data_IF_187394428697
#
_entry.id   IF_187394428697
#
_cell.length_a   1.000
_cell.length_b   1.000
_cell.length_c   1.000
_cell.angle_alpha   90.00
_cell.angle_beta   90.00
_cell.angle_gamma   90.00
#
_symmetry.space_group_name_H-M   'P 1'
#
loop_
_entity.id
_entity.type
_entity.pdbx_description
1 polymer ?
#
# COMPACT_ATOMS: atom_id res chain seq x y z
N UNK A 1 8.94 2.93 -36.68
CA UNK A 1 7.73 4.31 -35.86
C UNK A 1 8.68 4.01 -34.65
N UNK A 2 10.42 4.59 -33.75
CA UNK A 2 10.50 4.17 -32.89
C UNK A 2 10.17 4.31 -31.57
N UNK A 3 9.87 3.21 -30.84
CA UNK A 3 9.28 2.78 -29.37
C UNK A 3 9.91 3.53 -28.49
N UNK A 4 8.71 4.66 -27.70
CA UNK A 4 9.41 5.24 -26.90
C UNK A 4 10.77 4.57 -26.00
N UNK A 5 11.49 5.41 -25.35
CA UNK A 5 12.48 5.19 -24.39
C UNK A 5 11.79 4.47 -23.54
N UNK A 6 12.58 3.36 -23.21
CA UNK A 6 12.41 2.51 -21.46
C UNK A 6 12.32 3.42 -20.20
N UNK A 7 11.38 4.21 -19.56
CA UNK A 7 11.28 5.14 -18.89
C UNK A 7 12.33 4.91 -17.83
N UNK A 8 13.62 5.75 -17.53
CA UNK A 8 14.51 5.74 -16.59
C UNK A 8 14.27 5.03 -15.65
N UNK A 9 14.91 4.39 -14.88
CA UNK A 9 14.68 3.17 -13.44
C UNK A 9 15.52 4.10 -12.64
N UNK A 10 14.66 4.89 -11.45
CA UNK A 10 15.09 5.84 -10.40
C UNK A 10 16.42 4.85 -10.32
N UNK A 11 17.47 5.58 -9.86
CA UNK A 11 18.06 4.33 -9.14
C UNK A 11 18.33 4.27 -7.69
N UNK A 12 18.57 3.22 -7.19
CA UNK A 12 18.77 2.38 -5.54
C UNK A 12 17.11 2.56 -5.04
N UNK A 13 16.10 1.96 -5.75
CA UNK A 13 14.94 1.82 -5.56
C UNK A 13 14.48 0.26 -6.39
N UNK A 14 14.83 -1.06 -5.62
CA UNK A 14 14.29 -2.29 -5.99
C UNK A 14 13.20 -2.15 -5.99
N UNK A 15 12.40 -1.78 -7.11
CA UNK A 15 11.21 -1.81 -7.43
C UNK A 15 10.51 -3.06 -8.40
N UNK A 16 10.24 -4.03 -8.06
CA UNK A 16 9.48 -5.00 -8.11
C UNK A 16 8.38 -4.85 -9.51
N UNK A 17 8.56 -5.19 -10.71
CA UNK A 17 8.03 -4.71 -11.93
C UNK A 17 6.43 -5.47 -11.83
N UNK A 18 5.35 -5.77 -11.73
CA UNK A 18 4.36 -6.93 -12.12
C UNK A 18 3.95 -6.43 -12.98
N UNK A 19 3.93 -7.97 -13.98
CA UNK A 19 3.35 -7.94 -15.09
C UNK A 19 2.55 -9.04 -15.52
N UNK A 20 1.12 -8.64 -16.32
CA UNK A 20 0.36 -9.96 -16.53
C UNK A 20 0.97 -10.51 -18.41
N UNK A 21 1.23 -11.99 -17.63
CA UNK A 21 1.04 -12.77 -19.60
C UNK A 21 -0.06 -12.75 -20.43
N UNK A 22 1.05 -11.97 -21.81
CA UNK A 22 -0.32 -12.22 -22.73
C UNK A 22 -0.27 -13.20 -23.57
N UNK A 23 0.67 -14.67 -23.61
CA UNK A 23 0.93 -15.67 -24.23
C UNK A 23 1.29 -16.42 -23.10
N UNK A 24 0.85 -18.18 -23.22
CA UNK A 24 1.70 -18.97 -22.27
C UNK A 24 3.50 -19.25 -22.51
N UNK A 25 4.39 -19.33 -21.81
CA UNK A 25 5.58 -19.52 -21.95
C UNK A 25 6.15 -21.23 -21.16
N UNK A 26 6.67 -22.25 -22.44
CA UNK A 26 6.84 -22.98 -22.14
C UNK A 26 8.03 -23.14 -21.84
N UNK A 27 8.95 -23.45 -20.86
CA UNK A 27 10.42 -23.54 -20.82
C UNK A 27 11.35 -24.62 -21.48
N UNK A 28 12.31 -24.01 -22.27
CA UNK A 28 13.12 -24.96 -22.64
C UNK A 28 14.57 -25.37 -22.22
N UNK A 29 14.22 -24.74 -20.63
CA UNK A 29 15.30 -25.58 -20.11
C UNK A 29 14.96 -25.31 -18.40
N UNK A 30 15.62 -26.07 -17.73
CA UNK A 30 15.43 -26.42 -16.10
C UNK A 30 15.27 -25.25 -15.24
N UNK A 31 16.05 -24.52 -15.30
CA UNK A 31 16.18 -22.67 -15.00
C UNK A 31 14.95 -22.04 -15.29
N UNK A 32 14.25 -22.25 -16.75
CA UNK A 32 13.24 -21.53 -17.14
C UNK A 32 11.97 -21.45 -16.31
N UNK A 33 11.23 -20.27 -15.92
CA UNK A 33 10.02 -20.30 -15.66
C UNK A 33 8.41 -21.04 -16.69
N UNK A 34 8.54 -21.84 -16.74
CA UNK A 34 7.10 -21.90 -17.49
C UNK A 34 5.46 -21.13 -16.53
N UNK A 35 4.88 -20.69 -17.38
CA UNK A 35 3.61 -20.25 -16.78
C UNK A 35 2.02 -19.94 -18.38
N UNK A 36 1.15 -19.62 -17.69
CA UNK A 36 -0.13 -19.59 -18.94
C UNK A 36 -0.21 -18.44 -19.11
N UNK A 37 -1.06 -18.15 -19.91
CA UNK A 37 -1.59 -17.08 -20.75
C UNK A 37 -1.99 -16.02 -19.42
N UNK A 38 -2.48 -14.98 -19.18
CA UNK A 38 -2.93 -14.15 -18.10
C UNK A 38 -2.45 -14.40 -16.21
N UNK A 39 -1.21 -15.17 -16.79
CA UNK A 39 -0.17 -15.46 -15.31
C UNK A 39 0.14 -14.03 -14.81
N UNK A 40 0.33 -13.99 -13.67
CA UNK A 40 1.19 -12.57 -12.62
C UNK A 40 2.32 -13.27 -12.54
N UNK A 41 2.87 -12.48 -12.94
CA UNK A 41 4.75 -12.47 -13.16
C UNK A 41 5.29 -11.29 -12.58
N UNK A 42 6.16 -11.54 -11.37
CA UNK A 42 6.83 -10.24 -10.59
C UNK A 42 8.59 -10.35 -10.92
N UNK A 43 8.05 -9.65 -11.41
CA UNK A 43 10.51 -9.50 -12.10
C UNK A 43 10.95 -9.17 -11.10
N UNK A 44 11.76 -9.82 -10.37
CA UNK A 44 12.91 -9.67 -9.41
C UNK A 44 13.58 -9.04 -8.88
N UNK A 45 14.50 -9.22 -10.25
CA UNK A 45 15.77 -8.47 -10.62
C UNK A 45 15.99 -8.81 -12.49
N UNK A 46 16.11 -7.58 -12.92
CA UNK A 46 17.04 -7.46 -14.36
C UNK A 46 18.17 -7.50 -14.51
N UNK A 47 18.95 -8.30 -15.72
CA UNK A 47 20.37 -8.39 -16.18
C UNK A 47 20.52 -8.02 -17.52
N UNK A 48 22.00 -7.70 -17.91
CA UNK A 48 21.76 -7.35 -19.40
C UNK A 48 22.27 -8.34 -20.02
N UNK A 49 21.87 -9.31 -19.68
CA UNK A 49 22.15 -10.80 -20.44
C UNK A 49 20.98 -11.25 -21.11
N UNK A 50 19.84 -10.44 -20.79
CA UNK A 50 18.23 -10.64 -21.68
C UNK A 50 17.47 -11.81 -21.10
N UNK A 51 18.41 -12.54 -19.71
CA UNK A 51 16.95 -13.48 -18.96
C UNK A 51 16.67 -12.55 -17.61
N UNK A 52 15.52 -12.28 -17.37
CA UNK A 52 15.07 -11.39 -16.14
C UNK A 52 14.50 -12.72 -14.67
N UNK A 53 14.89 -12.61 -13.75
CA UNK A 53 14.59 -13.44 -12.76
C UNK A 53 13.33 -13.10 -12.20
N UNK A 54 12.16 -14.00 -12.30
CA UNK A 54 10.94 -13.69 -12.08
C UNK A 54 9.96 -14.57 -11.30
N UNK A 55 9.23 -14.42 -11.04
CA UNK A 55 8.40 -15.54 -9.85
C UNK A 55 6.84 -15.13 -10.38
N UNK A 56 6.11 -16.63 -10.57
CA UNK A 56 4.39 -16.70 -10.70
C UNK A 56 4.37 -17.86 -10.53
N UNK A 57 3.18 -17.62 -9.01
CA UNK A 57 2.93 -18.05 -8.08
C UNK A 57 4.09 -18.11 -6.78
N UNK A 58 4.27 -19.51 -6.83
CA UNK A 58 5.36 -20.07 -5.57
C UNK A 58 7.05 -20.62 -6.36
N UNK A 59 6.40 -20.17 -7.91
CA UNK A 59 7.86 -21.10 -8.44
C UNK A 59 8.62 -19.45 -9.23
N UNK A 60 10.11 -19.54 -9.07
CA UNK A 60 10.74 -18.20 -9.47
C UNK A 60 12.22 -19.30 -10.43
N UNK A 61 12.04 -18.70 -11.72
CA UNK A 61 13.18 -18.96 -12.91
C UNK A 61 13.26 -17.64 -13.72
N UNK A 62 14.21 -18.01 -14.78
CA UNK A 62 14.40 -17.21 -15.49
C UNK A 62 13.49 -17.09 -16.73
N UNK A 63 13.13 -16.05 -16.48
CA UNK A 63 12.08 -15.57 -18.17
C UNK A 63 13.22 -14.69 -19.48
N UNK A 64 12.85 -15.12 -20.51
CA UNK A 64 13.59 -13.86 -21.80
C UNK A 64 12.78 -12.50 -21.70
N UNK A 65 14.11 -11.68 -21.31
CA UNK A 65 13.47 -10.57 -20.83
C UNK A 65 12.98 -9.54 -22.39
N UNK A 66 13.11 -10.04 -23.49
CA UNK A 66 12.16 -10.02 -25.04
C UNK A 66 10.79 -10.50 -24.90
N UNK A 67 10.42 -11.55 -24.27
CA UNK A 67 9.33 -11.86 -24.03
C UNK A 67 8.46 -10.95 -22.59
N UNK A 68 9.11 -10.75 -21.71
CA UNK A 68 8.92 -9.88 -20.22
C UNK A 68 8.67 -8.45 -21.54
N UNK A 69 9.27 -8.21 -22.13
CA UNK A 69 8.89 -6.36 -23.13
C UNK A 69 8.31 -6.09 -23.83
N UNK A 70 7.63 -7.47 -24.66
CA UNK A 70 6.78 -7.59 -25.72
C UNK A 70 5.72 -8.18 -25.53
N UNK A 71 5.59 -9.28 -24.52
CA UNK A 71 4.53 -10.22 -24.34
C UNK A 71 4.08 -9.93 -23.18
N UNK A 72 4.07 -9.08 -22.43
CA UNK A 72 3.32 -8.55 -21.34
C UNK A 72 2.93 -7.75 -21.30
N UNK A 73 2.13 -7.12 -19.83
CA UNK A 73 0.87 -5.63 -19.54
C UNK A 73 2.12 -5.21 -18.70
N UNK A 74 1.81 -4.48 -18.44
CA UNK A 74 2.38 -3.85 -17.21
C UNK A 74 0.91 -3.63 -16.34
N UNK A 75 1.30 -4.09 -14.91
CA UNK A 75 0.18 -3.49 -13.76
C UNK A 75 0.59 -2.38 -13.10
N UNK A 76 0.24 -1.13 -13.75
CA UNK A 76 0.53 0.00 -12.86
C UNK A 76 -0.18 -0.04 -11.56
N UNK A 77 0.82 -0.06 -10.08
CA UNK A 77 0.52 0.13 -8.68
C UNK A 77 -0.52 -1.02 -8.39
N UNK A 78 -0.28 -2.45 -8.44
CA UNK A 78 -0.98 -3.69 -8.44
C UNK A 78 -1.31 -3.73 -6.73
N UNK A 79 -0.27 -2.99 -5.75
CA UNK A 79 -0.87 -3.24 -4.86
C UNK A 79 -1.84 -2.08 -4.23
N UNK A 80 -2.40 -1.05 -4.75
CA UNK A 80 -2.99 -0.41 -4.56
C UNK A 80 -4.25 -0.84 -5.29
N UNK A 81 -4.55 -1.36 -6.18
CA UNK A 81 -5.47 -1.90 -7.17
C UNK A 81 -5.98 -3.57 -5.97
N UNK A 82 -5.16 -3.94 -5.50
CA UNK A 82 -6.11 -4.90 -4.77
C UNK A 82 -6.27 -4.84 -3.37
N UNK A 83 -5.87 -3.47 -2.69
CA UNK A 83 -6.22 -3.18 -1.83
C UNK A 83 -7.54 -2.23 -1.63
N UNK A 84 -7.77 -1.79 -3.11
CA UNK A 84 -8.97 -0.89 -3.38
C UNK A 84 -10.09 -1.87 -3.38
N UNK A 85 -9.82 -2.82 -4.16
CA UNK A 85 -10.92 -3.55 -4.48
C UNK A 85 -11.09 -4.70 -2.95
N UNK A 86 -10.15 -5.33 -2.04
CA UNK A 86 -10.37 -6.29 -1.08
C UNK A 86 -9.66 -7.61 -1.62
N UNK A 87 -8.73 -7.56 -2.86
CA UNK A 87 -8.46 -8.67 -3.07
C UNK A 87 -7.27 -9.07 -2.29
N UNK A 88 -7.68 -10.05 -0.90
CA UNK A 88 -6.67 -10.19 -0.12
C UNK A 88 -5.88 -11.98 -0.92
N UNK A 89 -6.16 -12.01 -1.46
CA UNK A 89 -4.89 -13.47 -2.57
C UNK A 89 -4.12 -12.57 -3.14
N UNK A 90 -4.18 -11.89 -4.06
CA UNK A 90 -3.62 -10.89 -4.65
C UNK A 90 -2.78 -10.08 -4.35
N UNK A 91 -3.33 -9.40 -2.70
CA UNK A 91 -2.61 -8.30 -1.80
C UNK A 91 -1.47 -9.62 -1.34
N UNK A 92 -1.63 -10.84 -0.70
CA UNK A 92 -0.59 -11.77 -0.38
C UNK A 92 0.52 -12.06 -1.14
N UNK A 93 0.08 -12.02 -2.13
CA UNK A 93 0.75 -12.67 -3.65
C UNK A 93 1.94 -11.49 -3.72
N UNK A 94 1.18 -10.12 -3.39
CA UNK A 94 2.54 -9.22 -3.78
C UNK A 94 3.31 -8.86 -2.72
N UNK A 95 3.02 -8.83 -1.37
CA UNK A 95 3.89 -8.94 -0.55
C UNK A 95 4.58 -10.49 -0.13
N UNK A 96 4.08 -11.51 -0.49
CA UNK A 96 5.28 -12.51 -0.60
C UNK A 96 6.53 -12.45 -2.01
N UNK A 97 6.21 -11.83 -3.11
CA UNK A 97 7.22 -11.26 -3.83
C UNK A 97 7.76 -10.06 -3.55
N UNK A 98 7.55 -9.50 -2.44
CA UNK A 98 8.43 -8.41 -1.87
C UNK A 98 7.72 -7.00 -2.48
N UNK A 99 6.99 -6.57 -2.85
CA UNK A 99 6.25 -5.39 -3.78
C UNK A 99 6.17 -4.75 -2.28
N UNK A 100 6.30 -3.10 -2.71
CA UNK A 100 6.62 -2.21 -1.37
C UNK A 100 5.09 -1.88 -1.00
N UNK A 101 4.72 -2.25 0.25
CA UNK A 101 3.22 -1.86 1.03
C UNK A 101 3.11 0.09 1.27
N UNK A 102 4.60 0.53 1.18
CA UNK A 102 4.46 1.92 1.00
C UNK A 102 4.78 2.53 -0.05
N UNK A 103 4.25 2.18 -1.33
CA UNK A 103 4.22 2.85 -3.13
C UNK A 103 2.69 3.57 -3.19
N UNK A 104 3.45 4.94 -3.53
CA UNK A 104 2.52 5.85 -3.67
C UNK A 104 2.19 6.35 -4.73
N UNK A 105 0.80 6.26 -5.17
CA UNK A 105 0.42 6.24 -6.52
C UNK A 105 0.19 8.02 -6.65
N UNK A 106 0.10 8.72 -8.14
CA UNK A 106 0.14 9.88 -8.44
C UNK A 106 -0.57 10.67 -7.81
N UNK A 107 -1.35 10.73 -6.82
CA UNK A 107 -2.17 11.19 -6.26
C UNK A 107 -1.57 11.77 -4.47
N UNK A 108 -0.77 10.59 -4.23
CA UNK A 108 0.11 10.74 -3.11
C UNK A 108 -0.17 9.41 -2.18
N UNK A 109 -1.35 9.09 -2.83
CA UNK A 109 -2.05 7.68 -1.03
C UNK A 109 -1.34 6.44 -1.39
N UNK A 110 -1.12 5.72 -0.26
CA UNK A 110 -1.04 4.40 -0.89
C UNK A 110 -1.91 3.18 -0.11
N UNK A 111 -1.71 2.44 -0.96
CA UNK A 111 -2.27 0.67 -0.48
C UNK A 111 -3.17 1.04 0.75
N UNK A 112 -2.90 1.04 1.36
CA UNK A 112 -4.09 1.73 2.95
C UNK A 112 -5.05 2.44 2.76
N UNK A 113 -4.13 4.05 2.22
CA UNK A 113 -5.66 4.80 1.92
C UNK A 113 -6.62 4.02 1.11
N UNK A 114 -6.39 3.70 0.03
CA UNK A 114 -7.34 2.78 -0.86
C UNK A 114 -8.43 1.91 -0.08
N UNK A 115 -7.58 1.03 0.29
CA UNK A 115 -8.45 0.24 1.48
C UNK A 115 -9.04 0.79 2.50
N UNK A 116 -8.66 1.80 3.04
CA UNK A 116 -9.05 2.76 4.37
C UNK A 116 -10.27 3.27 3.56
N UNK A 117 -10.30 4.22 2.21
CA UNK A 117 -11.67 4.01 1.50
C UNK A 117 -12.48 3.52 1.01
N UNK A 118 -12.19 2.21 0.83
CA UNK A 118 -13.21 1.36 0.53
C UNK A 118 -13.73 0.50 1.47
N UNK A 119 -12.98 0.48 2.41
CA UNK A 119 -13.57 -0.42 3.80
C UNK A 119 -13.72 -2.05 3.80
N UNK A 120 -12.16 -1.99 3.21
CA UNK A 120 -11.53 -3.40 3.40
C UNK A 120 -10.70 -3.83 4.26
N UNK A 121 -11.90 -4.19 5.04
CA UNK A 121 -11.46 -4.62 6.66
C UNK A 121 -9.88 -5.22 6.32
N UNK A 122 -10.13 -6.76 5.65
CA UNK A 122 -9.30 -7.64 5.49
C UNK A 122 -7.80 -7.10 5.43
N UNK A 123 -7.91 -6.55 4.03
CA UNK A 123 -6.57 -6.02 3.69
C UNK A 123 -5.90 -4.81 4.33
N UNK A 124 -7.11 -3.94 5.14
CA UNK A 124 -6.31 -3.07 6.17
C UNK A 124 -5.23 -4.06 7.36
N UNK A 125 -6.03 -5.12 7.63
CA UNK A 125 -5.23 -5.76 8.70
C UNK A 125 -4.24 -6.07 7.95
N UNK A 126 -4.44 -6.86 6.69
CA UNK A 126 -3.27 -7.23 6.36
C UNK A 126 -2.16 -6.66 5.88
N UNK A 127 -2.27 -5.37 5.73
CA UNK A 127 -1.26 -4.44 5.67
C UNK A 127 -0.71 -3.77 6.47
N UNK A 128 -1.61 -3.70 7.90
CA UNK A 128 -1.01 -3.31 9.17
C UNK A 128 -0.10 -4.28 9.91
N UNK A 129 0.29 -5.65 9.34
CA UNK A 129 0.97 -6.69 9.88
C UNK A 129 2.24 -6.16 9.26
N UNK A 130 2.06 -5.37 8.35
CA UNK A 130 3.66 -4.90 7.53
C UNK A 130 4.09 -3.48 8.09
N UNK A 131 4.15 -3.13 8.93
CA UNK A 131 3.75 -1.96 10.13
C UNK A 131 4.36 -0.88 8.67
N UNK A 132 2.91 -0.45 7.63
CA UNK A 132 2.89 1.15 6.74
C UNK A 132 3.09 2.32 7.64
N UNK A 133 3.67 3.02 6.32
CA UNK A 133 3.44 4.17 6.95
C UNK A 133 1.90 5.07 7.02
N UNK A 134 1.35 4.50 8.32
CA UNK A 134 -0.23 4.90 8.80
C UNK A 134 -0.76 6.25 8.97
N UNK A 135 0.11 7.16 8.85
CA UNK A 135 -0.05 8.63 9.25
C UNK A 135 0.37 9.00 7.35
N UNK A 136 0.95 8.41 7.26
CA UNK A 136 1.29 9.55 5.47
C UNK A 136 0.24 9.77 4.98
N UNK A 137 0.41 11.20 4.71
CA UNK A 137 -0.69 12.36 3.99
C UNK A 137 -0.29 12.04 2.54
N UNK A 138 -1.91 11.55 1.83
CA UNK A 138 -1.33 12.26 -0.15
C UNK A 138 -1.44 13.25 -0.08
N UNK A 139 -2.24 13.60 -1.62
CA UNK A 139 -1.08 15.22 -1.85
C UNK A 139 -2.29 16.06 -1.42
N UNK A 140 -3.68 16.12 -1.15
CA UNK A 140 -4.87 16.33 -0.40
C UNK A 140 -4.62 17.12 0.91
N UNK A 141 -3.20 16.22 1.87
CA UNK A 141 -3.09 15.87 2.95
C UNK A 141 -4.18 15.16 3.76
N UNK A 142 -4.80 13.85 3.30
CA UNK A 142 -5.48 12.95 3.81
C UNK A 142 -4.68 11.99 4.56
N UNK A 143 -4.58 11.39 5.63
CA UNK A 143 -4.41 10.03 6.26
C UNK A 143 -5.36 9.01 5.72
N UNK A 144 -4.79 7.96 5.94
CA UNK A 144 -5.85 6.94 5.50
C UNK A 144 -6.82 6.60 6.21
N UNK A 145 -6.63 7.57 7.47
CA UNK A 145 -7.84 7.57 8.82
C UNK A 145 -9.07 8.79 8.42
N UNK A 146 -8.49 9.54 7.49
CA UNK A 146 -9.18 10.67 6.93
C UNK A 146 -10.11 9.74 5.67
N UNK A 147 -9.61 8.90 5.16
CA UNK A 147 -10.26 8.01 4.20
C UNK A 147 -11.38 7.15 4.26
N UNK A 148 -10.94 6.65 5.93
CA UNK A 148 -11.75 5.59 6.56
C UNK A 148 -13.17 6.17 7.02
N UNK A 149 -12.87 7.56 7.76
CA UNK A 149 -13.50 8.27 8.34
C UNK A 149 -14.92 8.98 7.05
N UNK A 150 -14.45 9.82 6.28
CA UNK A 150 -14.53 9.97 4.95
C UNK A 150 -16.45 8.66 4.29
N UNK A 151 -15.49 7.48 4.33
CA UNK A 151 -16.26 6.33 3.94
C UNK A 151 -16.96 5.57 5.42
N UNK A 152 -17.04 6.31 6.62
CA UNK A 152 -17.88 6.05 7.33
C UNK A 152 -17.76 4.63 7.86
N UNK A 153 -16.84 3.76 7.69
CA UNK A 153 -16.10 2.94 7.92
C UNK A 153 -15.35 2.00 9.68
N UNK A 154 -16.35 2.07 10.29
CA UNK A 154 -16.08 1.74 11.51
C UNK A 154 -15.32 1.07 11.44
N UNK A 155 -15.19 -0.12 11.59
CA UNK A 155 -14.52 -1.41 11.34
C UNK A 155 -12.86 -0.95 10.66
N UNK A 156 -12.64 -0.31 9.87
CA UNK A 156 -11.46 0.15 9.42
C UNK A 156 -10.65 1.16 10.22
N UNK A 157 -11.66 2.14 11.35
CA UNK A 157 -11.70 3.39 11.71
C UNK A 157 -10.86 2.75 13.22
N UNK A 158 -11.80 1.62 13.93
CA UNK A 158 -11.64 0.78 15.10
C UNK A 158 -10.05 0.07 14.93
N UNK A 159 -9.29 -0.25 13.75
CA UNK A 159 -8.16 -0.70 13.12
C UNK A 159 -7.16 -0.33 13.34
N UNK A 160 -7.74 1.02 12.62
CA UNK A 160 -5.90 2.11 12.47
C UNK A 160 -6.05 2.44 14.07
N UNK A 161 -6.82 2.92 14.65
CA UNK A 161 -7.16 3.74 16.15
C UNK A 161 -6.62 2.54 17.01
N UNK A 162 -6.37 1.57 16.67
CA UNK A 162 -5.53 0.28 17.82
C UNK A 162 -3.85 0.63 17.20
N UNK A 163 -3.73 0.85 16.30
CA UNK A 163 -2.12 0.99 16.21
C UNK A 163 -1.76 2.20 17.12
N UNK A 164 -0.70 1.92 17.87
CA UNK A 164 0.04 2.48 18.78
C UNK A 164 0.41 3.68 18.32
N UNK A 165 1.42 4.30 16.74
CA UNK A 165 1.62 5.57 16.57
C UNK A 165 0.86 6.19 15.66
N UNK A 166 -0.66 5.91 15.92
CA UNK A 166 -1.74 6.37 15.37
C UNK A 166 -2.09 8.07 15.73
N UNK A 167 -2.11 9.11 14.74
CA UNK A 167 -2.02 10.43 14.73
C UNK A 167 -4.03 10.54 14.49
N UNK A 168 -4.60 10.88 15.58
CA UNK A 168 -6.19 11.24 15.16
C UNK A 168 -5.97 12.22 14.73
N UNK A 169 -5.98 13.41 15.31
CA UNK A 169 -6.55 14.89 15.00
C UNK A 169 -5.27 15.32 13.65
N UNK A 170 -4.50 14.94 13.47
CA UNK A 170 -4.09 15.09 11.54
C UNK A 170 -5.19 16.30 10.92
N UNK A 171 -4.31 17.31 10.50
CA UNK A 171 -5.71 18.39 9.34
C UNK A 171 -5.05 17.72 8.19
N UNK A 172 -5.96 17.99 7.29
CA UNK A 172 -5.47 17.71 5.53
C UNK A 172 -5.16 19.14 5.54
N UNK A 173 -4.94 19.48 3.81
CA UNK A 173 -4.96 20.54 3.81
C UNK A 173 -5.87 22.05 3.01
N UNK A 174 -7.39 21.51 3.74
CA UNK A 174 -8.24 22.30 3.93
C UNK A 174 -8.45 22.24 5.24
N UNK A 175 -8.07 22.23 6.47
CA UNK A 175 -7.68 21.91 7.67
C UNK A 175 -8.73 20.97 8.50
N UNK A 176 -9.34 20.14 7.93
CA UNK A 176 -9.99 19.09 8.39
C UNK A 176 -9.46 18.13 8.91
N UNK A 177 -9.86 17.78 10.13
CA UNK A 177 -9.16 16.54 10.91
C UNK A 177 -10.44 15.32 10.19
N UNK A 178 -9.81 13.95 10.38
CA UNK A 178 -10.61 12.35 10.20
C UNK A 178 -12.42 12.88 10.74
N UNK A 179 -12.20 13.53 11.71
CA UNK A 179 -13.56 13.36 12.21
C UNK A 179 -14.30 14.71 12.05
N UNK A 180 -14.44 15.81 11.54
CA UNK A 180 -14.48 16.66 10.54
C UNK A 180 -15.22 15.93 9.63
N UNK A 181 -14.12 14.88 8.91
CA UNK A 181 -14.86 14.45 7.52
C UNK A 181 -15.64 13.29 7.91
N UNK A 182 -16.28 12.84 8.99
CA UNK A 182 -16.58 11.65 9.15
C UNK A 182 -18.54 11.86 8.71
N UNK A 183 -19.12 10.36 8.14
CA UNK A 183 -20.26 10.61 7.75
C UNK A 183 -20.78 9.91 8.62
N UNK A 184 -20.53 9.26 9.43
CA UNK A 184 -21.10 8.13 10.60
C UNK A 184 -21.02 8.84 12.07
N UNK A 185 -21.94 8.77 12.63
CA UNK A 185 -22.27 9.83 13.97
C UNK A 185 -21.46 8.96 14.92
N UNK A 186 -21.27 7.09 14.68
CA UNK A 186 -20.55 6.55 16.00
C UNK A 186 -19.21 6.11 15.43
N UNK A 187 -19.00 7.00 14.10
CA UNK A 187 -17.41 6.98 13.72
C UNK A 187 -16.50 8.40 14.26
N UNK A 188 -17.36 9.44 13.89
CA UNK A 188 -17.47 10.68 14.69
C UNK A 188 -17.25 10.83 16.15
N UNK A 189 -18.20 10.17 17.11
CA UNK A 189 -17.71 9.94 18.52
C UNK A 189 -16.76 9.33 18.59
N UNK A 190 -16.06 8.03 18.11
CA UNK A 190 -15.12 7.09 18.36
C UNK A 190 -13.77 7.92 18.29
N UNK A 191 -13.83 8.70 17.13
CA UNK A 191 -12.89 9.77 16.86
C UNK A 191 -12.47 10.64 18.13
N UNK A 192 -13.33 11.13 18.08
CA UNK A 192 -13.65 12.56 19.37
C UNK A 192 -13.26 11.73 20.53
N UNK A 193 -13.62 10.28 20.89
CA UNK A 193 -12.99 9.72 22.08
C UNK A 193 -11.52 9.59 22.03
N UNK A 194 -11.06 9.20 21.26
CA UNK A 194 -9.97 8.67 21.00
C UNK A 194 -8.76 10.25 20.41
N UNK A 195 -9.45 11.18 19.86
CA UNK A 195 -8.87 12.49 20.25
C UNK A 195 -8.86 13.47 21.50
N UNK A 196 -9.77 13.31 22.40
CA UNK A 196 -9.42 13.83 23.67
C UNK A 196 -8.52 13.40 24.63
N UNK A 197 -8.52 12.16 24.67
CA UNK A 197 -7.46 10.71 25.36
C UNK A 197 -6.30 10.99 24.66
N UNK A 198 -5.58 12.11 23.56
CA UNK A 198 -4.27 12.42 23.56
C UNK A 198 -3.88 13.46 23.41
N UNK A 199 -4.41 14.76 24.46
CA UNK A 199 -4.37 15.85 24.46
C UNK A 199 -3.96 15.94 26.10
N UNK A 200 -3.98 15.02 26.33
CA UNK A 200 -3.85 14.44 28.49
C UNK A 200 -2.65 14.67 28.62
N UNK A 201 -1.26 13.95 27.86
CA UNK A 201 -0.43 13.96 28.34
C UNK A 201 0.38 15.28 28.62
N UNK A 202 0.94 16.20 29.41
CA UNK A 202 1.32 16.94 29.12
C UNK A 202 1.43 18.26 30.31
N UNK A 203 0.77 17.68 31.84
CA UNK A 203 1.11 18.63 32.69
C UNK A 203 0.92 17.62 34.16
N UNK A 204 2.62 17.60 34.51
CA UNK A 204 3.01 16.93 35.70
C UNK A 204 4.82 17.62 35.84
N UNK A 205 4.83 18.25 37.51
CA UNK A 205 5.84 19.04 37.35
C UNK A 205 5.10 20.59 37.61
N UNK A 206 5.25 20.76 38.80
CA UNK A 206 5.96 20.74 40.18
C UNK A 206 5.83 22.65 40.07
N UNK A 207 5.67 23.35 41.32
CA UNK A 207 6.93 23.48 42.28
C UNK A 207 5.98 23.68 43.47
N UNK A 208 6.32 22.74 44.92
CA UNK A 208 6.27 22.93 46.23
C UNK A 208 5.75 23.58 46.66
N UNK A 209 5.28 23.48 47.93
CA UNK A 209 4.97 24.29 49.21
C UNK A 209 6.13 25.07 49.51
N UNK A 210 6.24 26.15 50.02
CA UNK A 210 6.98 26.92 51.02
C UNK A 210 6.27 27.48 51.96
N UNK A 211 6.23 26.75 53.44
CA UNK A 211 5.48 27.20 54.43
C UNK A 211 6.78 28.53 55.32
N UNK A 212 6.09 29.28 56.08
CA UNK A 212 6.55 30.37 57.03
C UNK A 212 5.80 29.52 58.41
#
# INVERSE_FOLDING_TARGET
MAAPPPRPTRPGKKEIAVVEAKFAYTAQNPDELSFEEGDILYVLQKDDAGWWKCRSGDKEGLVPANYVGESTVEIENPMHEAAKRGNVAFLAELLAAGVSVNGLDRAGNSPLHWAARAGKTDVVRMLLEQKPAINSKNKLGDTPLHNAAWGGHLAVVTLLLSQPDIQVNIKNNDGATPQSLSKSDDVAALLIQFGNSSSGAGAVGGEDEDSD
#
